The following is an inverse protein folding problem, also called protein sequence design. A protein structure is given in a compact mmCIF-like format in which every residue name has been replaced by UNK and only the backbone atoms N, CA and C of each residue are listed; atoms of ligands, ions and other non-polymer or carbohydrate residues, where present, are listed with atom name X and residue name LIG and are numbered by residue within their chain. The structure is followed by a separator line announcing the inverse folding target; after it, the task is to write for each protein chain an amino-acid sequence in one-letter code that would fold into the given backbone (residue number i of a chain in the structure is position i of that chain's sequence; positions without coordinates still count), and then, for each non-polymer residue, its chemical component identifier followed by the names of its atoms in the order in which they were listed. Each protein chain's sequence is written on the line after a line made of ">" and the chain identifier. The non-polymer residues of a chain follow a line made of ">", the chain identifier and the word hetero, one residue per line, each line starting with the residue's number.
data_IF_317088591961
#
_entry.id   IF_317088591961
#
_cell.length_a   1.000
_cell.length_b   1.000
_cell.length_c   1.000
_cell.angle_alpha   90.00
_cell.angle_beta   90.00
_cell.angle_gamma   90.00
#
_symmetry.space_group_name_H-M   'P 1'
#
loop_
_entity.id
_entity.type
_entity.pdbx_description
1 polymer ?
#
# COMPACT_ATOMS: atom_id res chain seq x y z
N UNK A 1 24.57 -34.13 -14.24
CA UNK A 1 24.72 -33.04 -13.45
C UNK A 1 24.94 -31.90 -13.39
N UNK A 2 26.50 -31.60 -13.75
CA UNK A 2 26.95 -30.35 -14.39
C UNK A 2 26.49 -29.38 -15.49
N UNK A 3 25.91 -30.04 -16.16
CA UNK A 3 25.13 -29.22 -17.62
C UNK A 3 24.01 -28.64 -17.41
N UNK A 4 23.14 -29.57 -16.15
CA UNK A 4 21.65 -29.15 -15.59
C UNK A 4 21.49 -27.67 -14.62
N UNK A 5 22.98 -27.99 -14.11
CA UNK A 5 23.13 -26.59 -13.09
C UNK A 5 23.84 -25.32 -14.17
N UNK A 6 24.52 -25.21 -15.04
CA UNK A 6 24.70 -24.84 -16.12
C UNK A 6 23.21 -23.88 -16.57
N UNK A 7 22.73 -24.89 -17.23
CA UNK A 7 21.43 -24.15 -17.84
C UNK A 7 20.76 -23.38 -17.03
N UNK A 8 20.78 -23.95 -15.47
CA UNK A 8 19.82 -23.47 -14.15
C UNK A 8 20.59 -21.72 -14.09
N UNK A 9 22.04 -21.48 -13.92
CA UNK A 9 22.52 -20.92 -13.87
C UNK A 9 22.24 -19.61 -15.06
N UNK A 10 22.06 -20.09 -15.77
CA UNK A 10 22.16 -19.28 -17.18
C UNK A 10 21.08 -18.73 -17.51
N UNK A 11 19.53 -19.52 -17.11
CA UNK A 11 18.00 -18.77 -17.07
C UNK A 11 17.92 -18.09 -16.12
N UNK A 12 18.65 -18.28 -15.01
CA UNK A 12 18.42 -17.20 -13.77
C UNK A 12 19.50 -15.82 -13.95
N UNK A 13 20.10 -16.32 -14.48
CA UNK A 13 21.59 -14.72 -15.34
C UNK A 13 20.67 -14.01 -16.44
N UNK A 14 19.95 -15.04 -17.19
CA UNK A 14 19.15 -14.60 -18.25
C UNK A 14 17.96 -13.77 -17.50
N UNK A 15 17.33 -14.10 -16.76
CA UNK A 15 15.99 -13.87 -15.68
C UNK A 15 16.57 -12.31 -15.13
N UNK A 16 17.93 -12.39 -15.07
CA UNK A 16 18.70 -11.11 -14.04
C UNK A 16 19.18 -10.27 -14.97
N UNK A 17 19.18 -9.89 -16.29
CA UNK A 17 19.54 -9.02 -17.73
C UNK A 17 18.59 -8.59 -18.18
N UNK A 18 17.80 -9.06 -17.74
CA UNK A 18 16.22 -8.11 -18.61
C UNK A 18 15.54 -7.24 -17.52
N UNK A 19 16.16 -6.82 -16.16
CA UNK A 19 16.12 -5.66 -15.15
C UNK A 19 16.28 -4.52 -15.91
N UNK A 20 15.69 -4.64 -16.90
CA UNK A 20 15.02 -3.04 -17.70
C UNK A 20 14.29 -2.68 -16.46
N UNK A 21 14.37 -1.45 -15.89
CA UNK A 21 13.87 -0.73 -14.67
C UNK A 21 11.86 -0.84 -15.43
N UNK A 22 10.96 -1.91 -15.05
CA UNK A 22 10.17 -1.96 -15.52
C UNK A 22 9.17 -0.51 -14.45
N UNK A 23 8.70 0.58 -14.70
CA UNK A 23 8.02 1.43 -14.14
C UNK A 23 7.05 1.63 -14.69
N UNK A 24 6.03 1.41 -13.32
CA UNK A 24 4.61 2.22 -14.51
C UNK A 24 3.92 2.69 -13.17
N UNK A 25 2.61 3.05 -13.31
CA UNK A 25 1.65 3.71 -12.63
C UNK A 25 0.30 3.47 -12.67
N UNK A 26 -0.64 3.11 -11.56
CA UNK A 26 -1.85 2.97 -12.25
C UNK A 26 -2.93 3.31 -10.68
N UNK A 27 -4.09 2.48 -11.01
CA UNK A 27 -4.89 2.66 -9.56
C UNK A 27 -5.78 1.43 -9.36
N UNK A 28 -5.84 1.32 -7.94
CA UNK A 28 -6.04 -0.03 -7.33
C UNK A 28 -7.33 0.58 -6.14
N UNK A 29 -8.20 -0.05 -5.99
CA UNK A 29 -9.02 -0.11 -4.84
C UNK A 29 -8.77 -1.17 -4.05
N UNK A 30 -8.40 -0.52 -2.60
CA UNK A 30 -7.99 -1.47 -1.13
C UNK A 30 -8.80 -1.56 -0.17
N UNK A 31 -9.70 -2.43 -0.17
CA UNK A 31 -10.55 -2.86 1.42
C UNK A 31 -9.71 -2.44 2.64
N UNK A 32 -10.30 -1.88 3.28
CA UNK A 32 -10.08 -1.44 4.42
C UNK A 32 -10.23 -1.91 5.67
N UNK A 33 -9.67 -3.49 6.51
CA UNK A 33 -10.30 -4.36 7.10
C UNK A 33 -10.24 -4.54 8.58
N UNK A 34 -9.27 -2.77 8.87
CA UNK A 34 -8.99 -2.40 9.66
C UNK A 34 -10.72 -1.72 10.33
N UNK A 35 -11.13 -0.75 9.79
CA UNK A 35 -11.99 -0.04 9.96
C UNK A 35 -13.40 -0.80 10.26
N UNK A 36 -13.45 -1.66 9.32
CA UNK A 36 -15.19 -2.94 9.61
C UNK A 36 -15.20 -3.08 11.20
N UNK A 37 -13.86 -3.03 11.77
CA UNK A 37 -13.48 -3.71 13.34
C UNK A 37 -14.28 -2.49 13.86
N UNK A 38 -14.51 -1.16 14.09
CA UNK A 38 -14.29 -0.49 15.27
C UNK A 38 -15.86 -0.20 15.25
N UNK A 39 -17.10 -1.03 15.33
CA UNK A 39 -17.88 -1.28 16.20
C UNK A 39 -18.87 0.04 16.25
N UNK A 40 -17.61 0.92 16.73
CA UNK A 40 -18.45 2.47 17.30
C UNK A 40 -18.20 3.37 15.98
N UNK A 41 -17.26 3.70 14.59
CA UNK A 41 -17.19 4.58 13.49
C UNK A 41 -18.66 4.05 12.70
N UNK A 42 -19.72 4.58 12.02
CA UNK A 42 -20.41 4.52 11.09
C UNK A 42 -19.51 4.76 9.77
N UNK A 43 -19.02 3.46 8.95
CA UNK A 43 -18.03 2.99 8.02
C UNK A 43 -18.91 3.70 6.71
N UNK A 44 -18.75 4.91 6.20
CA UNK A 44 -19.51 5.04 4.98
C UNK A 44 -18.63 4.40 3.49
N UNK A 45 -17.96 3.88 3.79
CA UNK A 45 -16.55 3.44 2.98
C UNK A 45 -15.75 2.37 3.53
N UNK A 46 -15.69 1.28 2.50
CA UNK A 46 -15.30 0.00 2.78
C UNK A 46 -13.72 -0.10 2.52
N UNK A 47 -13.20 1.13 1.29
CA UNK A 47 -12.38 0.96 0.81
C UNK A 47 -11.39 2.23 0.52
N UNK A 48 -10.34 1.96 0.55
CA UNK A 48 -9.44 3.19 -0.46
C UNK A 48 -9.27 3.28 -2.02
N UNK A 49 -9.09 4.47 -2.50
CA UNK A 49 -8.65 4.64 -4.00
C UNK A 49 -7.62 5.27 -3.59
N UNK A 50 -6.12 4.29 -4.21
CA UNK A 50 -5.01 4.38 -4.15
C UNK A 50 -4.10 4.04 -6.10
N UNK A 51 -3.49 5.46 -5.76
CA UNK A 51 -2.32 5.51 -7.25
C UNK A 51 -1.25 4.61 -6.82
N UNK A 52 -0.84 3.69 -7.83
CA UNK A 52 0.15 3.11 -6.98
C UNK A 52 1.36 3.27 -8.21
N UNK A 53 2.47 2.92 -8.02
CA UNK A 53 3.56 3.11 -8.79
C UNK A 53 4.73 1.71 -8.38
N UNK A 54 4.72 1.15 -9.97
CA UNK A 54 5.57 -0.16 -9.56
C UNK A 54 7.44 0.04 -10.72
N UNK A 55 8.23 -0.18 -9.82
CA UNK A 55 9.39 -0.12 -9.90
C UNK A 55 10.47 -1.52 -9.93
N UNK A 56 9.87 -2.63 -10.85
CA UNK A 56 10.07 -4.02 -10.69
C UNK A 56 9.41 -4.57 -9.99
N UNK A 57 9.87 -5.14 -9.17
CA UNK A 57 8.91 -5.63 -7.81
C UNK A 57 8.71 -4.82 -6.44
N UNK A 58 9.28 -3.65 -6.69
CA UNK A 58 8.68 -2.89 -5.43
C UNK A 58 7.60 -2.03 -6.07
N UNK A 59 6.35 -1.64 -5.09
CA UNK A 59 5.66 -1.18 -4.92
C UNK A 59 5.29 -0.05 -4.17
N UNK A 60 4.79 0.71 -4.69
CA UNK A 60 4.42 2.42 -3.62
C UNK A 60 3.01 2.44 -3.89
N UNK A 61 2.11 2.62 -2.98
CA UNK A 61 0.94 3.28 -3.07
C UNK A 61 0.73 4.73 -2.42
N UNK A 62 -0.07 5.43 -2.58
CA UNK A 62 -0.56 6.49 -1.87
C UNK A 62 -2.33 6.72 -2.16
N UNK A 63 -2.96 6.69 -1.24
CA UNK A 63 -4.26 7.01 -1.66
C UNK A 63 -5.36 7.82 -0.49
N UNK A 64 -6.70 7.70 -0.93
CA UNK A 64 -7.71 8.02 0.06
C UNK A 64 -8.82 7.34 0.39
N UNK A 65 -9.40 7.54 1.68
CA UNK A 65 -11.00 7.17 1.70
C UNK A 65 -11.23 7.80 2.44
N UNK A 66 -12.63 8.27 2.31
CA UNK A 66 -13.84 9.59 3.45
C UNK A 66 -14.41 8.13 3.85
N UNK A 67 -13.65 7.76 5.16
CA UNK A 67 -14.72 6.72 6.25
C UNK A 67 -16.02 7.43 6.39
N UNK A 68 -16.64 8.56 6.31
CA UNK A 68 -18.16 8.67 6.81
C UNK A 68 -17.53 9.72 8.20
N UNK A 69 -18.46 10.58 8.23
CA UNK A 69 -18.83 11.73 9.88
C UNK A 69 -17.58 12.49 9.79
N UNK A 70 -16.97 12.59 8.62
CA UNK A 70 -15.69 13.56 8.84
C UNK A 70 -14.22 12.86 9.06
N UNK A 71 -14.39 11.13 8.74
CA UNK A 71 -12.55 10.58 9.09
C UNK A 71 -12.32 10.64 8.08
N UNK A 72 -11.51 11.25 7.69
CA UNK A 72 -10.70 11.02 6.49
C UNK A 72 -9.06 10.53 6.83
N UNK A 73 -8.37 9.73 5.31
CA UNK A 73 -7.35 8.34 5.94
C UNK A 73 -6.67 8.61 4.67
N UNK A 74 -5.53 8.54 4.64
CA UNK A 74 -4.05 8.92 3.73
C UNK A 74 -3.35 7.39 3.69
N UNK A 75 -3.40 6.03 3.09
CA UNK A 75 -3.05 4.94 3.41
C UNK A 75 -1.79 5.43 2.44
N UNK A 76 -0.84 5.17 2.96
CA UNK A 76 0.72 4.63 2.03
C UNK A 76 1.09 3.30 2.08
N UNK A 77 1.22 2.71 1.45
CA UNK A 77 1.61 1.66 1.15
C UNK A 77 2.61 1.42 0.61
N UNK A 78 3.64 0.38 0.87
CA UNK A 78 5.00 -0.03 0.15
C UNK A 78 4.95 -1.92 0.55
N UNK A 79 5.89 -2.28 -0.80
CA UNK A 79 5.48 -3.62 -0.79
C UNK A 79 6.17 -4.26 -2.20
N UNK A 80 5.80 -5.49 -2.27
CA UNK A 80 6.54 -6.41 -3.44
C UNK A 80 5.14 -7.01 -4.10
N UNK A 81 5.36 -6.89 -5.57
CA UNK A 81 4.86 -7.66 -6.98
C UNK A 81 5.18 -8.72 -6.89
N UNK A 82 4.66 -9.94 -7.83
CA UNK A 82 5.32 -10.88 -8.38
C UNK A 82 4.21 -10.86 -9.70
N UNK A 83 4.72 -10.80 -11.10
CA UNK A 83 3.77 -10.54 -12.40
C UNK A 83 3.93 -11.90 -12.85
N UNK A 84 2.86 -12.42 -13.59
CA UNK A 84 2.90 -13.59 -14.75
C UNK A 84 3.27 -13.20 -15.79
N UNK A 85 3.95 -13.80 -16.29
CA UNK A 85 4.99 -13.76 -17.48
C UNK A 85 3.88 -14.00 -18.52
N UNK A 86 2.56 -12.68 -19.04
CA UNK A 86 1.58 -13.14 -20.54
C UNK A 86 2.21 -11.96 -20.83
N UNK A 87 1.75 -12.21 -21.98
CA UNK A 87 2.39 -11.42 -23.41
C UNK A 87 1.90 -9.77 -23.56
N UNK A 88 0.64 -9.73 -23.31
CA UNK A 88 -0.21 -8.45 -23.38
C UNK A 88 -0.37 -7.84 -22.50
N UNK A 89 -1.05 -8.77 -20.75
CA UNK A 89 -1.29 -8.53 -20.21
C UNK A 89 -1.01 -9.30 -19.31
N UNK A 90 -0.33 -8.77 -17.81
CA UNK A 90 0.41 -9.35 -16.95
C UNK A 90 -0.45 -9.72 -15.52
N UNK A 91 -0.75 -10.52 -15.81
CA UNK A 91 -1.56 -10.38 -14.09
C UNK A 91 -0.15 -10.53 -12.93
N UNK A 92 -1.07 -9.60 -11.69
CA UNK A 92 -0.09 -9.71 -10.51
C UNK A 92 -0.67 -9.82 -9.00
N UNK A 93 0.05 -10.77 -8.33
CA UNK A 93 -0.22 -11.14 -6.97
C UNK A 93 0.99 -9.98 -6.19
N UNK A 94 0.48 -9.33 -4.86
CA UNK A 94 0.93 -8.93 -3.98
C UNK A 94 1.21 -8.61 -2.65
N UNK A 95 1.98 -8.30 -2.15
CA UNK A 95 1.75 -8.37 0.00
C UNK A 95 2.56 -6.63 -0.07
N UNK A 96 2.03 -6.20 0.50
CA UNK A 96 2.24 -4.94 1.21
C UNK A 96 2.14 -4.38 2.59
N UNK A 97 3.09 -3.58 3.09
CA UNK A 97 2.72 -2.63 4.12
C UNK A 97 1.91 -1.47 4.60
N UNK A 98 0.54 -1.34 5.08
CA UNK A 98 0.17 0.23 4.77
C UNK A 98 0.08 0.78 6.23
N UNK A 99 0.37 2.17 6.26
CA UNK A 99 0.53 3.02 7.42
C UNK A 99 -0.50 4.23 6.43
N UNK A 100 -1.63 4.40 7.92
CA UNK A 100 -2.60 5.32 7.68
C UNK A 100 -2.17 6.77 8.52
N UNK A 101 -2.47 7.62 7.49
CA UNK A 101 -2.37 8.95 7.87
C UNK A 101 -3.58 9.68 8.29
N UNK A 102 -3.90 10.22 9.50
CA UNK A 102 -5.54 10.97 10.22
C UNK A 102 -5.18 11.62 10.42
N UNK A 103 -5.10 13.31 9.70
CA UNK A 103 -5.04 14.16 9.99
C UNK A 103 -6.13 15.04 11.39
N UNK A 104 -7.18 14.37 11.16
CA UNK A 104 -7.95 15.17 12.19
C UNK A 104 -8.34 13.79 13.13
N UNK A 105 -7.71 14.46 14.30
CA UNK A 105 -8.19 13.68 15.49
C UNK A 105 -9.13 13.94 16.76
N UNK A 106 -9.86 14.84 15.80
CA UNK A 106 -11.49 15.19 16.57
C UNK A 106 -11.92 13.91 17.36
N UNK A 107 -11.75 12.65 16.79
CA UNK A 107 -12.31 11.20 17.46
C UNK A 107 -11.83 10.87 18.61
N UNK A 108 -11.19 11.73 19.37
CA UNK A 108 -11.02 11.09 21.12
C UNK A 108 -12.45 10.74 21.57
N UNK A 109 -13.89 11.14 20.90
CA UNK A 109 -14.79 10.72 20.85
C UNK A 109 -15.63 9.20 20.88
N UNK A 110 -14.97 8.31 20.43
CA UNK A 110 -14.98 6.91 19.45
C UNK A 110 -14.13 5.76 20.19
N UNK A 111 -13.12 6.45 21.08
CA UNK A 111 -12.68 5.76 21.80
C UNK A 111 -10.72 5.46 21.23
N UNK A 112 -10.34 6.11 19.75
CA UNK A 112 -9.23 6.43 19.29
C UNK A 112 -9.16 7.28 19.70
N UNK A 113 -7.66 7.46 20.63
CA UNK A 113 -6.95 8.81 21.04
C UNK A 113 -5.87 9.09 19.76
N UNK A 114 -6.17 10.31 20.79
CA UNK A 114 -5.49 11.47 19.27
C UNK A 114 -3.84 11.25 19.62
N UNK A 115 -3.21 10.61 18.04
CA UNK A 115 -1.98 10.40 18.44
C UNK A 115 -1.68 8.58 17.49
N UNK A 116 -3.19 8.14 17.59
CA UNK A 116 -2.93 6.73 16.96
C UNK A 116 -2.32 6.35 15.46
N UNK A 117 -1.39 5.65 15.20
CA UNK A 117 -0.67 5.24 14.15
C UNK A 117 -1.26 3.68 13.66
N UNK A 118 -2.07 3.34 12.57
CA UNK A 118 -2.79 2.40 12.23
C UNK A 118 -1.99 1.96 11.36
N UNK A 119 -1.28 0.39 11.06
CA UNK A 119 -0.77 -0.37 10.05
C UNK A 119 -1.85 -1.59 9.97
N UNK A 120 -1.62 -2.16 8.34
CA UNK A 120 -2.25 -3.07 7.81
C UNK A 120 -1.28 -3.89 6.78
N UNK A 121 -1.39 -5.59 6.52
CA UNK A 121 -0.96 -6.12 5.50
C UNK A 121 -2.13 -6.15 4.72
N UNK A 122 -1.93 -5.67 3.49
CA UNK A 122 -2.80 -6.04 2.51
C UNK A 122 -2.08 -6.84 1.45
N UNK A 123 -3.25 -8.10 0.96
CA UNK A 123 -3.18 -9.02 0.26
C UNK A 123 -3.36 -8.22 -0.95
N UNK A 124 -2.85 -8.12 -2.41
CA UNK A 124 -3.15 -7.40 -3.50
C UNK A 124 -3.25 -8.84 -4.63
N UNK A 125 -4.23 -7.75 -6.03
CA UNK A 125 -4.17 -8.64 -7.06
C UNK A 125 -4.84 -7.91 -8.17
N UNK A 126 -4.00 -7.78 -9.64
CA UNK A 126 -4.26 -6.79 -10.74
C UNK A 126 -3.75 -7.76 -11.91
N UNK A 127 -4.10 -6.42 -12.98
CA UNK A 127 -3.39 -6.94 -14.12
C UNK A 127 -2.39 -5.54 -14.58
N UNK A 128 -1.73 -5.87 -15.08
CA UNK A 128 -0.83 -4.48 -16.07
C UNK A 128 -1.08 -4.41 -17.51
N UNK A 129 -1.29 -3.54 -18.42
CA UNK A 129 -1.15 -3.51 -19.63
C UNK A 129 0.01 -2.60 -20.09
N UNK A 130 0.86 -3.10 -20.88
CA UNK A 130 2.33 -2.53 -21.47
C UNK A 130 1.88 -1.82 -22.92
N UNK A 131 2.27 -0.71 -22.63
CA UNK A 131 2.55 0.51 -23.27
C UNK A 131 3.82 0.50 -24.03
N UNK A 132 4.42 -0.13 -24.60
CA UNK A 132 5.94 -0.18 -24.76
C UNK A 132 6.78 -0.43 -23.50
N UNK A 133 8.07 0.39 -23.01
CA UNK A 133 8.65 0.28 -21.50
C UNK A 133 7.62 0.75 -20.28
N UNK A 134 6.85 1.65 -20.42
CA UNK A 134 5.14 2.16 -19.44
C UNK A 134 4.38 0.81 -19.59
N UNK A 135 4.36 0.44 -17.84
CA UNK A 135 3.38 -0.34 -17.73
C UNK A 135 2.24 0.33 -17.07
N UNK A 136 0.66 -0.03 -17.59
CA UNK A 136 -0.64 0.66 -16.66
C UNK A 136 -0.99 -0.41 -15.87
N UNK A 137 -1.60 -0.07 -14.78
CA UNK A 137 -1.90 -1.08 -13.69
C UNK A 137 -3.13 -0.90 -13.14
N UNK A 138 -4.13 -1.72 -13.12
CA UNK A 138 -5.12 -1.71 -12.34
C UNK A 138 -5.40 -3.07 -11.57
N UNK A 139 -6.00 -2.61 -10.24
CA UNK A 139 -5.66 -3.88 -9.27
C UNK A 139 -7.02 -3.90 -8.00
N UNK A 140 -7.35 -4.76 -7.50
CA UNK A 140 -7.24 -4.56 -6.19
C UNK A 140 -6.71 -5.05 -4.67
N UNK A 141 -6.99 -4.92 -3.65
CA UNK A 141 -6.56 -5.13 -2.61
C UNK A 141 -7.12 -5.06 -1.23
N UNK A 142 -7.05 -6.17 -0.51
CA UNK A 142 -7.45 -5.84 1.00
C UNK A 142 -6.43 -6.07 2.19
N UNK A 143 -6.67 -5.30 2.83
CA UNK A 143 -6.07 -5.05 4.37
C UNK A 143 -6.80 -5.67 5.31
N UNK A 144 -5.73 -6.28 5.83
CA UNK A 144 -6.23 -6.89 6.95
C UNK A 144 -4.83 -5.93 8.39
N UNK A 145 -5.57 -5.70 9.87
CA UNK A 145 -4.73 -5.27 11.16
C UNK A 145 -3.63 -5.75 11.59
N UNK A 146 -2.44 -5.65 11.45
CA UNK A 146 -1.42 -5.84 12.34
C UNK A 146 -1.74 -5.51 13.77
N UNK A 147 -1.51 -4.11 13.98
CA UNK A 147 -1.60 -2.96 14.76
C UNK A 147 -1.97 -1.94 14.94
N UNK A 148 -2.29 -1.73 15.97
CA UNK A 148 -3.16 0.08 16.54
C UNK A 148 -1.98 0.57 17.67
N UNK A 149 -1.19 1.31 17.05
CA UNK A 149 0.09 2.07 18.13
C UNK A 149 -0.43 2.98 18.84
N UNK A 150 -1.05 2.85 20.09
CA UNK A 150 -0.84 3.90 20.65
C UNK A 150 0.42 4.55 20.88
N UNK A 151 1.27 5.44 20.13
CA UNK A 151 1.93 6.39 21.11
C UNK A 151 1.35 7.48 21.26
N UNK A 152 1.54 7.94 22.97
CA UNK A 152 0.82 8.80 23.63
C UNK A 152 1.35 10.07 22.57
N UNK A 153 0.69 11.25 22.94
CA UNK A 153 0.72 12.28 21.89
C UNK A 153 2.21 12.88 21.95
N UNK A 154 2.62 12.59 20.75
CA UNK A 154 4.36 13.22 20.64
C UNK A 154 4.04 14.52 21.30
N UNK A 155 4.47 15.04 22.03
CA UNK A 155 4.49 16.46 22.36
C UNK A 155 5.87 17.16 21.48
N UNK A 156 5.44 17.45 20.43
CA UNK A 156 6.36 18.23 19.82
C UNK A 156 6.80 19.38 20.84
N UNK A 157 7.90 20.25 21.48
CA UNK A 157 8.33 21.09 22.13
C UNK A 157 7.42 21.85 21.46
N UNK A 158 6.47 22.62 21.95
CA UNK A 158 5.64 23.90 21.00
C UNK A 158 7.22 25.16 21.35
N UNK A 159 7.93 25.30 20.33
CA UNK A 159 8.47 26.45 20.06
C UNK A 159 7.82 27.49 20.74
N UNK A 160 7.89 27.62 22.37
CA UNK A 160 6.99 28.92 22.95
C UNK A 160 7.73 29.84 22.38
N UNK A 161 6.68 30.65 21.57
CA UNK A 161 6.66 32.16 20.70
C UNK A 161 6.94 33.07 22.43
N UNK A 162 8.19 33.67 22.57
CA UNK A 162 8.13 34.56 24.57
C UNK A 162 9.22 34.19 25.08
N UNK A 163 10.43 33.49 24.87
CA UNK A 163 11.35 33.83 25.64
C UNK A 163 12.42 34.74 25.13
N UNK A 164 11.94 36.10 25.36
CA UNK A 164 13.88 37.28 25.52
C UNK A 164 13.50 37.18 26.53
#
# INVERSE_FOLDING_TARGET
>A
MKKLLVVLAVLALAAGSACAFDIGAGVRYAGLGVFTNFSSIPVTSLGAIQGEVVLGPINVAIGYADLGSGLTVYPLSVGAVGKFPLPLVKPYIGGEFTYFFIPNSTYSFYGIPTGFTIMEIEAKAGVEGRLGNLGIYGGIGYGTTICLLSFGPLSFPALVPGMT
#
